data_IF_186862011264
#
_entry.id   IF_186862011264
#
_cell.length_a   1.000
_cell.length_b   1.000
_cell.length_c   1.000
_cell.angle_alpha   90.00
_cell.angle_beta   90.00
_cell.angle_gamma   90.00
#
_symmetry.space_group_name_H-M   'P 1'
#
loop_
_entity.id
_entity.type
_entity.pdbx_description
1 polymer ?
#
# COMPACT_ATOMS: atom_id res chain seq x y z
N UNK A 1 -0.68 11.27 7.90
CA UNK A 1 0.83 11.61 8.86
C UNK A 1 1.62 10.58 8.37
N UNK A 2 2.16 10.68 7.66
CA UNK A 2 3.54 9.52 6.63
C UNK A 2 4.81 9.94 7.87
N UNK A 3 5.66 8.93 8.15
CA UNK A 3 6.91 9.32 8.98
C UNK A 3 7.60 8.27 8.01
N UNK A 4 8.81 9.06 7.88
CA UNK A 4 10.11 8.03 7.19
C UNK A 4 11.46 8.52 8.12
N UNK A 5 12.23 7.56 8.08
CA UNK A 5 14.08 7.55 8.93
C UNK A 5 14.63 7.45 7.68
N UNK A 6 15.59 8.19 7.02
CA UNK A 6 16.39 8.53 6.29
C UNK A 6 17.48 7.22 5.85
N UNK A 7 17.92 6.32 5.06
CA UNK A 7 19.02 6.06 4.62
C UNK A 7 18.91 5.86 3.17
N UNK A 8 20.13 6.41 2.97
CA UNK A 8 21.01 6.42 1.24
C UNK A 8 20.25 7.46 0.40
N UNK A 9 20.76 8.01 -0.77
CA UNK A 9 20.48 9.51 -1.63
C UNK A 9 19.48 9.11 -2.86
N UNK A 10 20.02 7.44 -3.55
CA UNK A 10 19.12 7.34 -4.40
C UNK A 10 17.83 6.26 -4.08
N UNK A 11 17.88 5.59 -3.03
CA UNK A 11 16.55 4.98 -2.38
C UNK A 11 15.68 5.97 -1.59
N UNK A 12 16.69 7.43 -1.37
CA UNK A 12 15.45 8.54 -1.14
C UNK A 12 14.60 8.95 -2.37
N UNK A 13 15.34 9.00 -3.48
CA UNK A 13 14.61 9.36 -4.61
C UNK A 13 13.36 8.31 -5.21
N UNK A 14 13.64 6.75 -4.24
CA UNK A 14 12.34 6.05 -4.97
C UNK A 14 11.08 6.23 -3.94
N UNK A 15 11.74 6.34 -2.22
CA UNK A 15 10.57 7.13 -1.25
C UNK A 15 9.84 8.29 -1.92
N UNK A 16 10.46 9.11 -2.27
CA UNK A 16 9.98 10.25 -2.80
C UNK A 16 9.07 10.33 -3.67
N UNK A 17 9.84 9.30 -5.19
CA UNK A 17 8.38 9.49 -6.22
C UNK A 17 7.40 8.85 -5.23
N UNK A 18 7.26 8.17 -4.75
CA UNK A 18 6.15 6.81 -3.94
C UNK A 18 5.83 8.00 -3.28
N UNK A 19 5.92 8.77 -2.65
CA UNK A 19 5.27 9.78 -1.63
C UNK A 19 4.19 10.89 -2.36
N UNK A 20 5.08 11.16 -3.43
CA UNK A 20 5.00 12.20 -4.38
C UNK A 20 3.73 11.95 -4.92
N UNK A 21 3.52 10.86 -5.78
CA UNK A 21 2.60 10.58 -6.39
C UNK A 21 1.32 9.07 -6.06
N UNK A 22 1.59 8.60 -4.99
CA UNK A 22 1.19 7.58 -4.06
C UNK A 22 -0.20 8.89 -3.70
N UNK A 23 -0.02 9.87 -2.83
CA UNK A 23 -1.73 10.57 -2.16
C UNK A 23 -2.52 11.11 -3.08
N UNK A 24 -1.70 11.41 -4.33
CA UNK A 24 -2.67 12.58 -5.43
C UNK A 24 -3.14 11.44 -5.91
N UNK A 25 -2.97 10.11 -6.33
CA UNK A 25 -3.52 9.46 -7.10
C UNK A 25 -4.74 8.81 -6.00
N UNK A 26 -4.46 8.49 -5.02
CA UNK A 26 -5.78 8.27 -3.59
C UNK A 26 -6.58 9.20 -3.59
N UNK A 27 -5.86 10.46 -3.81
CA UNK A 27 -7.00 11.55 -3.69
C UNK A 27 -8.29 11.42 -5.19
N UNK A 28 -7.86 10.94 -6.43
CA UNK A 28 -8.26 11.44 -7.41
C UNK A 28 -9.37 10.28 -7.10
N UNK A 29 -9.06 8.90 -6.40
CA UNK A 29 -9.90 8.09 -6.91
C UNK A 29 -11.30 8.51 -5.61
N UNK A 30 -10.89 9.36 -4.77
CA UNK A 30 -12.13 9.23 -3.83
C UNK A 30 -12.89 10.50 -4.31
N UNK A 31 -12.54 11.43 -5.05
CA UNK A 31 -13.12 12.78 -5.85
C UNK A 31 -13.94 12.10 -6.81
N UNK A 32 -13.10 11.04 -7.49
CA UNK A 32 -13.68 10.15 -8.95
C UNK A 32 -15.45 9.30 -8.47
N UNK A 33 -14.83 8.96 -6.99
CA UNK A 33 -16.04 8.56 -6.52
C UNK A 33 -17.31 9.17 -6.32
N UNK A 34 -17.14 10.22 -5.54
CA UNK A 34 -17.54 11.37 -4.95
C UNK A 34 -18.89 11.70 -5.94
N UNK A 35 -18.25 12.19 -7.41
CA UNK A 35 -18.45 12.75 -8.40
C UNK A 35 -19.34 11.74 -8.87
N UNK A 36 -19.20 10.51 -9.31
CA UNK A 36 -19.92 9.51 -9.69
C UNK A 36 -21.56 8.98 -8.72
N UNK A 37 -20.77 8.75 -7.32
CA UNK A 37 -22.50 9.07 -6.64
C UNK A 37 -23.34 10.19 -6.72
N UNK A 38 -22.52 11.41 -7.00
CA UNK A 38 -23.41 13.04 -6.74
C UNK A 38 -24.51 12.55 -8.34
N UNK A 39 -23.45 12.01 -9.58
CA UNK A 39 -24.37 12.63 -11.17
C UNK A 39 -25.39 10.88 -11.00
N UNK A 40 -25.41 10.29 -10.65
CA UNK A 40 -25.96 9.48 -10.02
C UNK A 40 -27.32 9.26 -9.25
N UNK A 41 -26.67 10.60 -8.06
CA UNK A 41 -28.13 10.44 -7.31
C UNK A 41 -29.15 12.09 -8.47
N UNK A 42 -28.22 12.69 -9.08
CA UNK A 42 -29.38 13.25 -9.93
C UNK A 42 -29.44 13.13 -10.98
N UNK A 43 -29.93 12.03 -11.59
CA UNK A 43 -30.08 10.99 -12.64
C UNK A 43 -31.63 10.31 -12.23
N UNK A 44 -31.65 9.86 -10.83
CA UNK A 44 -32.86 9.31 -10.74
C UNK A 44 -34.27 10.43 -10.61
N UNK A 45 -35.28 9.75 -10.70
CA UNK A 45 -36.45 10.30 -10.98
C UNK A 45 -36.89 10.67 -9.35
N UNK A 46 -37.06 12.27 -8.95
CA UNK A 46 -37.45 12.42 -7.79
C UNK A 46 -39.30 11.88 -7.92
N UNK A 47 -39.63 11.20 -7.24
CA UNK A 47 -40.84 10.85 -7.48
C UNK A 47 -41.62 11.21 -5.82
N UNK A 48 -42.45 12.45 -6.26
CA UNK A 48 -42.37 13.14 -4.88
C UNK A 48 -43.63 13.15 -3.87
N UNK A 49 -43.06 13.40 -2.50
CA UNK A 49 -44.14 12.98 -1.40
C UNK A 49 -43.22 13.07 -0.57
N UNK A 50 -43.87 14.20 0.69
CA UNK A 50 -43.81 14.29 1.89
C UNK A 50 -42.25 14.79 2.29
N UNK A 51 -42.44 16.22 3.47
CA UNK A 51 -41.44 16.58 4.77
C UNK A 51 -41.35 16.00 5.64
N UNK A 52 -40.50 14.72 5.37
CA UNK A 52 -39.90 14.48 6.40
C UNK A 52 -38.43 15.07 6.43
N UNK A 53 -38.92 14.68 7.97
CA UNK A 53 -36.33 15.98 8.45
C UNK A 53 -35.95 14.51 7.96
N UNK A 54 -35.68 14.67 6.76
CA UNK A 54 -34.19 13.25 6.57
C UNK A 54 -32.94 14.07 7.28
N UNK A 55 -32.72 13.22 8.15
CA UNK A 55 -30.98 13.27 8.29
C UNK A 55 -30.31 12.74 7.46
N UNK A 56 -30.11 13.63 6.16
CA UNK A 56 -29.37 12.42 5.31
C UNK A 56 -27.56 12.53 6.14
N UNK A 57 -27.95 10.89 6.55
CA UNK A 57 -26.43 10.26 6.63
C UNK A 57 -25.41 10.04 5.52
N UNK A 58 -24.05 11.02 5.49
CA UNK A 58 -23.60 11.71 4.12
C UNK A 58 -22.55 9.92 4.13
N UNK A 59 -23.19 8.77 3.90
CA UNK A 59 -22.87 7.45 3.59
C UNK A 59 -22.52 7.33 2.37
N UNK A 60 -21.56 7.82 1.79
CA UNK A 60 -20.34 8.03 0.37
C UNK A 60 -19.43 7.26 0.60
N UNK A 61 -18.90 6.48 1.67
CA UNK A 61 -17.89 5.50 1.29
C UNK A 61 -17.42 4.89 0.69
N UNK A 62 -16.68 4.57 0.00
CA UNK A 62 -16.47 3.72 -1.03
C UNK A 62 -16.30 2.19 -0.26
N UNK A 63 -16.94 1.09 -0.98
CA UNK A 63 -16.78 -0.07 -0.34
C UNK A 63 -15.33 -0.86 -0.35
N UNK A 64 -14.96 -1.98 0.27
CA UNK A 64 -13.87 -2.55 0.58
C UNK A 64 -13.39 -2.99 -0.87
N UNK A 65 -13.89 -3.76 -1.76
CA UNK A 65 -13.08 -4.41 -2.95
C UNK A 65 -12.83 -3.00 -4.25
N UNK A 66 -13.38 -1.81 -3.95
CA UNK A 66 -13.54 -0.67 -4.52
C UNK A 66 -11.55 -0.02 -3.64
N UNK A 67 -11.62 0.02 -2.67
CA UNK A 67 -10.56 -0.02 -2.91
C UNK A 67 -9.29 -0.68 -2.67
N UNK A 68 -9.39 -2.01 -2.43
CA UNK A 68 -8.84 -3.04 -2.76
C UNK A 68 -8.24 -2.36 -4.27
N UNK A 69 -9.05 -2.59 -5.18
CA UNK A 69 -9.14 -2.80 -6.77
C UNK A 69 -8.53 -1.30 -6.71
N UNK A 70 -8.43 -0.59 -6.28
CA UNK A 70 -7.59 1.24 -6.27
C UNK A 70 -6.30 1.16 -5.44
N UNK A 71 -6.19 0.11 -4.90
CA UNK A 71 -4.71 0.16 -4.15
C UNK A 71 -3.69 -0.79 -4.93
N UNK A 72 -4.49 -1.91 -5.38
CA UNK A 72 -3.86 -3.34 -6.34
C UNK A 72 -3.51 -2.30 -7.58
N UNK A 73 -4.51 -1.28 -8.56
CA UNK A 73 -4.26 -0.71 -9.87
C UNK A 73 -2.78 0.65 -9.42
N UNK A 74 -3.00 1.17 -8.56
CA UNK A 74 -1.87 1.95 -8.06
C UNK A 74 -0.39 2.45 -7.85
N UNK A 75 -0.46 0.29 -6.92
CA UNK A 75 0.88 0.33 -6.30
C UNK A 75 1.35 -0.54 -8.02
N UNK A 76 0.38 -0.87 -8.42
CA UNK A 76 1.05 -1.33 -10.08
C UNK A 76 1.56 -0.37 -10.88
N UNK A 77 0.67 0.55 -11.24
CA UNK A 77 1.43 2.22 -11.93
C UNK A 77 2.52 2.55 -11.40
N UNK A 78 2.60 2.70 -10.12
CA UNK A 78 4.16 3.38 -9.68
C UNK A 78 5.18 2.31 -9.79
N UNK A 79 4.98 1.03 -9.33
CA UNK A 79 5.99 0.19 -10.06
C UNK A 79 6.26 -0.08 -11.02
N UNK A 80 5.28 -0.14 -12.29
CA UNK A 80 5.69 0.24 -13.47
C UNK A 80 6.35 2.01 -14.13
N UNK A 81 5.69 2.87 -13.05
CA UNK A 81 6.30 3.95 -13.55
C UNK A 81 8.28 3.58 -12.91
N UNK A 82 7.99 3.18 -11.81
CA UNK A 82 9.34 3.34 -11.01
C UNK A 82 10.79 1.75 -12.39
N UNK A 83 9.76 1.24 -13.23
CA UNK A 83 10.43 0.50 -14.18
C UNK A 83 11.13 0.72 -15.27
N UNK A 84 9.90 2.14 -15.84
CA UNK A 84 10.62 2.74 -17.01
C UNK A 84 11.58 3.56 -16.73
N UNK A 85 11.39 4.66 -15.71
CA UNK A 85 12.59 5.02 -14.99
C UNK A 85 14.08 4.47 -14.67
N UNK A 86 14.14 3.39 -15.47
CA UNK A 86 15.43 2.62 -15.69
C UNK A 86 16.67 3.60 -15.28
N UNK A 87 17.22 3.84 -13.79
CA UNK A 87 18.28 5.28 -13.74
C UNK A 87 19.46 3.65 -14.68
N UNK A 88 19.98 5.23 -15.43
CA UNK A 88 21.59 4.87 -16.55
C UNK A 88 22.61 4.44 -15.34
N UNK A 89 21.88 5.17 -14.04
CA UNK A 89 23.18 4.97 -12.76
C UNK A 89 23.14 3.29 -12.14
N UNK A 90 22.25 2.18 -13.29
CA UNK A 90 22.74 1.12 -12.21
C UNK A 90 21.93 0.84 -11.13
N UNK A 91 21.06 1.62 -10.21
CA UNK A 91 20.75 1.38 -9.23
C UNK A 91 19.74 0.20 -9.46
N UNK A 92 19.86 -0.76 -8.38
CA UNK A 92 18.59 -2.08 -8.24
C UNK A 92 18.55 -2.19 -6.78
N UNK A 93 17.62 -1.19 -6.20
CA UNK A 93 17.59 -0.95 -4.91
C UNK A 93 15.59 -0.71 -5.35
N UNK A 94 15.18 -0.68 -3.75
CA UNK A 94 13.57 -1.06 -3.71
C UNK A 94 13.67 0.06 -2.35
N UNK A 95 11.55 -0.25 -2.43
CA UNK A 95 11.55 0.85 -1.12
C UNK A 95 10.28 -0.16 -0.40
N UNK A 96 9.90 -0.08 0.97
CA UNK A 96 8.92 -0.18 1.32
C UNK A 96 7.92 1.14 1.00
N UNK A 97 6.60 0.28 0.93
CA UNK A 97 5.44 1.11 1.87
C UNK A 97 3.90 0.96 2.21
N UNK A 98 3.79 2.05 3.97
CA UNK A 98 2.77 1.78 4.08
C UNK A 98 1.82 3.02 3.46
N UNK A 99 0.54 2.92 3.20
CA UNK A 99 -0.25 3.80 3.21
C UNK A 99 -1.50 3.72 4.10
N UNK A 100 -2.02 4.63 4.35
CA UNK A 100 -2.74 4.73 5.09
C UNK A 100 -3.87 5.86 4.75
N UNK A 101 -5.26 5.34 4.08
CA UNK A 101 -6.63 6.47 4.07
C UNK A 101 -7.55 6.25 5.19
N UNK A 102 -7.68 7.01 5.77
CA UNK A 102 -8.71 7.69 6.65
C UNK A 102 -9.83 8.09 5.72
N UNK A 103 -11.21 7.60 5.44
CA UNK A 103 -12.11 8.04 5.27
C UNK A 103 -13.64 8.09 6.15
N UNK A 104 -14.22 8.86 6.77
CA UNK A 104 -15.38 8.58 7.97
C UNK A 104 -14.78 7.53 8.71
N UNK A 105 -15.35 6.95 9.83
CA UNK A 105 -14.94 5.76 10.49
C UNK A 105 -14.06 4.88 9.80
N UNK A 106 -14.15 4.52 8.34
CA UNK A 106 -12.94 3.56 8.14
C UNK A 106 -11.48 4.41 8.16
N UNK A 107 -10.85 3.24 8.16
CA UNK A 107 -9.07 3.06 7.94
C UNK A 107 -9.27 1.89 7.18
N UNK A 108 -8.43 2.29 5.48
CA UNK A 108 -7.85 1.52 4.28
C UNK A 108 -6.37 1.85 4.80
N UNK A 109 -5.74 0.30 4.41
CA UNK A 109 -4.16 -0.01 4.48
C UNK A 109 -3.61 -0.36 3.45
N UNK A 110 -2.71 0.14 2.58
CA UNK A 110 -2.01 -0.82 1.74
C UNK A 110 -0.72 -1.12 2.80
N UNK A 111 -0.11 -2.02 2.98
CA UNK A 111 1.02 -2.76 2.88
C UNK A 111 2.15 -3.40 1.85
N UNK A 112 3.38 -2.46 1.42
CA UNK A 112 4.39 -3.48 0.76
C UNK A 112 5.60 -3.09 1.48
N UNK A 113 5.88 -4.73 2.54
CA UNK A 113 7.56 -4.75 2.97
C UNK A 113 7.51 -4.59 4.29
N UNK A 114 8.23 -4.29 5.09
CA UNK A 114 8.42 -4.58 6.59
C UNK A 114 8.15 -3.28 7.17
N UNK A 115 7.63 -2.21 6.86
CA UNK A 115 7.40 -1.11 7.06
C UNK A 115 6.20 -1.71 7.80
N UNK A 116 5.89 -0.45 9.59
CA UNK A 116 4.33 -1.03 10.05
C UNK A 116 3.38 0.30 10.40
N UNK A 117 2.49 0.24 10.49
CA UNK A 117 1.71 0.70 11.41
C UNK A 117 1.03 0.68 12.26
N UNK A 118 0.87 1.09 13.06
CA UNK A 118 0.03 0.87 14.51
C UNK A 118 -0.57 1.97 15.20
N UNK A 119 -2.11 1.42 15.52
CA UNK A 119 -3.35 2.55 15.07
C UNK A 119 -3.11 2.63 17.10
N UNK A 120 -2.64 4.28 18.04
CA UNK A 120 -2.71 3.92 19.74
C UNK A 120 -4.33 4.30 19.57
N UNK A 121 -5.31 3.36 20.33
CA UNK A 121 -6.78 3.51 20.67
C UNK A 121 -6.62 3.67 22.03
N UNK A 122 -7.71 4.54 22.47
CA UNK A 122 -7.63 4.93 24.15
C UNK A 122 -9.02 3.88 24.35
N UNK A 123 -9.10 3.18 25.72
CA UNK A 123 -9.77 2.58 26.04
C UNK A 123 -10.71 3.27 27.15
N UNK A 124 -11.92 2.92 27.31
CA UNK A 124 -12.54 3.25 28.75
C UNK A 124 -12.52 3.57 29.90
N UNK A 125 -11.68 2.88 29.94
CA UNK A 125 -10.50 3.39 31.68
C UNK A 125 -9.00 4.45 31.28
N UNK A 126 -9.38 4.77 30.26
CA UNK A 126 -8.29 5.61 29.99
C UNK A 126 -6.50 5.41 29.88
N UNK A 127 -6.81 3.82 29.34
CA UNK A 127 -4.84 3.51 28.88
C UNK A 127 -5.22 3.48 27.31
N UNK A 128 -3.57 3.70 26.79
CA UNK A 128 -3.47 3.86 25.54
C UNK A 128 -3.22 2.22 24.99
N UNK A 129 -4.03 1.37 24.30
CA UNK A 129 -4.30 0.40 23.62
C UNK A 129 -3.29 0.15 22.13
N UNK A 130 -2.02 -0.27 21.81
CA UNK A 130 -1.49 -0.22 20.29
C UNK A 130 -2.05 -1.16 19.20
N UNK A 131 -3.09 -1.28 18.34
CA UNK A 131 -3.98 -1.66 17.60
C UNK A 131 -2.31 -1.82 16.54
N UNK A 132 -2.16 -3.55 16.27
CA UNK A 132 -1.08 -3.49 15.23
C UNK A 132 -2.36 -3.64 14.17
N UNK A 133 -1.86 -2.34 13.02
CA UNK A 133 -2.84 -2.24 11.59
C UNK A 133 -1.78 -3.34 10.26
N UNK A 134 -1.02 -3.34 10.53
CA UNK A 134 -0.07 -4.34 9.44
C UNK A 134 0.82 -5.46 10.22
N UNK A 135 1.79 -6.29 9.17
CA UNK A 135 2.19 -7.35 9.51
C UNK A 135 3.10 -7.03 8.29
N UNK A 136 4.10 -7.14 9.03
CA UNK A 136 5.86 -7.26 8.18
C UNK A 136 5.58 -8.59 6.97
N UNK A 137 6.14 -7.86 5.66
CA UNK A 137 5.97 -9.07 4.94
C UNK A 137 7.09 -9.48 4.41
N UNK A 138 7.50 -10.36 5.82
CA UNK A 138 8.97 -11.22 5.26
C UNK A 138 8.79 -12.49 4.63
N UNK A 139 9.88 -12.66 3.98
CA UNK A 139 9.90 -14.47 3.48
C UNK A 139 9.58 -15.29 3.88
N UNK A 140 9.25 -15.28 5.13
CA UNK A 140 8.89 -16.37 6.58
C UNK A 140 7.67 -16.72 6.37
N UNK A 141 6.69 -15.41 6.24
CA UNK A 141 4.98 -15.57 6.12
C UNK A 141 5.05 -16.55 5.20
N UNK A 142 3.80 -17.48 5.69
CA UNK A 142 3.75 -19.20 4.94
C UNK A 142 3.29 -18.45 3.68
N UNK A 143 2.56 -17.06 3.22
CA UNK A 143 1.73 -17.07 2.24
C UNK A 143 2.80 -16.60 0.87
N UNK A 144 3.77 -15.59 1.73
CA UNK A 144 5.00 -15.13 0.95
C UNK A 144 5.74 -15.97 0.19
N UNK A 145 6.57 -17.28 1.53
CA UNK A 145 7.13 -18.37 1.20
C UNK A 145 6.60 -19.26 0.28
N UNK A 146 5.55 -19.28 -0.25
CA UNK A 146 4.62 -20.13 -1.45
C UNK A 146 5.32 -19.21 -2.91
N UNK A 147 5.36 -18.12 -2.79
CA UNK A 147 6.07 -17.45 -3.75
C UNK A 147 7.34 -17.55 -4.29
N UNK A 148 7.84 -17.56 -3.47
CA UNK A 148 9.68 -17.62 -3.25
C UNK A 148 10.33 -18.38 -3.97
N UNK A 149 10.93 -18.25 -4.68
CA UNK A 149 11.81 -19.28 -5.50
C UNK A 149 13.49 -18.96 -5.48
N UNK A 150 13.75 -17.91 -4.61
CA UNK A 150 15.15 -17.59 -4.59
C UNK A 150 16.02 -18.79 -3.45
N UNK A 151 17.43 -18.93 -3.95
CA UNK A 151 17.98 -20.37 -3.23
C UNK A 151 18.15 -19.64 -1.79
N UNK A 152 18.34 -20.23 -0.82
CA UNK A 152 19.24 -19.86 0.55
C UNK A 152 20.33 -19.98 0.15
N UNK A 153 21.23 -18.35 0.38
CA UNK A 153 22.58 -18.73 0.16
C UNK A 153 22.72 -19.12 1.95
N UNK A 154 22.40 -18.43 2.87
CA UNK A 154 22.32 -18.85 4.29
C UNK A 154 20.93 -19.04 4.53
N UNK A 155 20.28 -20.76 5.06
CA UNK A 155 19.04 -20.87 5.75
C UNK A 155 18.98 -20.16 7.42
N UNK A 156 20.41 -19.19 7.60
CA UNK A 156 19.82 -18.57 9.19
C UNK A 156 19.61 -17.29 8.68
N UNK A 157 19.23 -16.67 7.47
CA UNK A 157 19.24 -15.53 7.17
C UNK A 157 17.74 -15.33 6.32
N UNK A 158 16.77 -14.85 7.02
CA UNK A 158 15.59 -14.61 6.28
C UNK A 158 15.41 -13.41 5.72
N UNK A 159 16.22 -14.03 4.16
CA UNK A 159 16.18 -13.28 2.84
C UNK A 159 16.01 -14.01 1.49
N UNK A 160 15.37 -12.82 0.65
CA UNK A 160 15.15 -13.39 -0.76
C UNK A 160 16.79 -12.91 -1.28
N UNK A 161 17.23 -14.41 -1.83
CA UNK A 161 18.31 -14.48 -2.47
C UNK A 161 17.99 -14.59 -4.05
N UNK A 162 19.10 -14.21 -4.64
CA UNK A 162 19.43 -14.17 -6.63
C UNK A 162 20.45 -15.41 -6.41
N UNK A 163 20.44 -16.43 -7.29
CA UNK A 163 20.80 -17.81 -7.63
C UNK A 163 22.24 -17.26 -7.86
N UNK A 164 23.36 -17.54 -7.28
CA UNK A 164 24.88 -17.67 -8.28
C UNK A 164 25.47 -16.18 -8.57
N UNK A 165 24.78 -14.81 -7.88
CA UNK A 165 25.25 -14.08 -7.77
C UNK A 165 25.43 -13.36 -5.86
N UNK A 166 26.62 -12.97 -5.73
CA UNK A 166 27.15 -12.30 -5.02
C UNK A 166 26.57 -11.00 -4.46
N UNK A 167 25.41 -10.81 -3.87
CA UNK A 167 24.59 -9.62 -3.94
C UNK A 167 23.93 -9.69 -2.62
N UNK A 168 23.80 -8.52 -1.82
CA UNK A 168 22.84 -8.77 -0.95
C UNK A 168 21.64 -9.02 -0.90
N UNK A 169 21.44 -10.32 -0.32
CA UNK A 169 19.48 -10.80 -0.12
C UNK A 169 18.55 -9.33 0.12
N UNK A 170 17.15 -9.17 -0.02
CA UNK A 170 16.33 -8.86 0.31
C UNK A 170 15.31 -9.31 1.66
N UNK A 171 15.30 -8.28 2.41
CA UNK A 171 14.92 -8.97 3.93
C UNK A 171 13.22 -9.38 3.86
N UNK A 172 12.88 -8.45 3.08
CA UNK A 172 11.66 -8.18 2.51
C UNK A 172 10.59 -9.25 1.54
N UNK A 173 9.67 -9.97 1.67
CA UNK A 173 9.11 -10.86 0.18
C UNK A 173 8.28 -9.51 -0.81
N UNK A 174 7.67 -8.36 -0.33
CA UNK A 174 7.07 -7.29 -0.81
C UNK A 174 7.88 -5.97 -1.20
N UNK A 175 8.45 -5.32 -2.10
CA UNK A 175 9.18 -4.29 -2.19
C UNK A 175 8.66 -3.18 -3.81
N UNK A 176 8.72 -2.50 -3.31
CA UNK A 176 8.45 -1.71 -4.80
C UNK A 176 9.93 -1.56 -5.46
N UNK A 177 9.84 -1.47 -7.01
CA UNK A 177 11.44 -2.16 -8.02
C UNK A 177 11.48 -3.12 -7.22
N UNK A 178 13.17 -3.57 -7.25
CA UNK A 178 13.93 -4.77 -6.97
C UNK A 178 13.49 -5.81 -8.53
N UNK A 179 13.79 -4.97 -9.22
CA UNK A 179 13.34 -5.98 -10.78
C UNK A 179 13.83 -7.25 -10.72
N UNK A 180 15.13 -7.48 -10.04
CA UNK A 180 16.35 -8.42 -10.46
C UNK A 180 15.57 -9.74 -9.07
N UNK A 181 14.86 -9.49 -8.24
CA UNK A 181 13.94 -10.02 -7.34
C UNK A 181 12.56 -10.46 -7.61
N UNK A 182 12.05 -9.59 -8.70
CA UNK A 182 10.58 -9.91 -8.93
C UNK A 182 10.51 -11.27 -9.47
N UNK A 183 11.34 -11.95 -10.41
CA UNK A 183 11.64 -13.01 -10.65
C UNK A 183 11.65 -14.56 -10.01
N UNK A 184 12.06 -13.93 -8.64
CA UNK A 184 12.39 -14.72 -7.83
C UNK A 184 11.23 -15.08 -6.64
N UNK A 185 10.10 -14.15 -6.85
CA UNK A 185 9.27 -14.16 -6.11
C UNK A 185 8.71 -12.76 -5.60
N UNK A 186 9.52 -11.92 -5.41
CA UNK A 186 9.34 -10.78 -4.88
C UNK A 186 7.96 -9.89 -5.38
N UNK A 187 6.81 -9.37 -4.33
CA UNK A 187 5.79 -8.86 -5.23
C UNK A 187 6.07 -7.30 -4.75
N UNK A 188 5.64 -6.31 -5.47
CA UNK A 188 5.50 -4.91 -5.14
C UNK A 188 3.35 -4.95 -5.30
N UNK A 189 2.38 -6.00 -5.04
CA UNK A 189 1.28 -6.06 -4.08
C UNK A 189 0.74 -5.63 -3.16
N UNK A 190 0.26 -4.44 -2.59
CA UNK A 190 -0.38 -4.54 -1.39
C UNK A 190 -0.99 -5.76 -1.01
N UNK A 191 -0.53 -5.69 0.46
CA UNK A 191 -1.35 -6.31 1.28
C UNK A 191 -2.86 -5.27 1.84
N UNK A 192 -3.83 -5.36 1.61
CA UNK A 192 -5.03 -4.60 2.03
C UNK A 192 -5.51 -4.96 2.73
N UNK A 193 -5.94 -4.16 3.85
CA UNK A 193 -6.78 -4.26 5.28
C UNK A 193 -7.87 -3.11 5.67
#
# INVERSE_FOLDING_TARGET
>A
MQFFLPLFSLGQKLSQCIRDNLPSKLSASIKQSQEKAMKHMMLMPQNGGSRGDVHVEDNQNMSFPSWEGTFMRWFSEIDEKLAKNIDTDGFRGGSTSVSVIKQGDQVIIGNVGDSRAVLCRRAPDNHLIPVQLTVDLTPDIPREAMRIFAVEEDPTVNRVWMPKRDCPGLAMARAFRNFCLKDYGVASVPDVS
#
